data_IF_733364500700
#
_entry.id   IF_733364500700
#
_cell.length_a   1.000
_cell.length_b   1.000
_cell.length_c   1.000
_cell.angle_alpha   90.00
_cell.angle_beta   90.00
_cell.angle_gamma   90.00
#
_symmetry.space_group_name_H-M   'P 1'
#
loop_
_entity.id
_entity.type
_entity.pdbx_description
1 polymer ?
#
# COMPACT_ATOMS: atom_id res chain seq x y z
N UNK A 1 13.68 5.80 -5.53
CA UNK A 1 12.95 6.60 -4.45
C UNK A 1 13.67 7.83 -3.42
N UNK A 2 13.49 8.81 -3.86
CA UNK A 2 14.42 9.53 -2.64
C UNK A 2 13.29 10.16 -1.82
N UNK A 3 13.64 10.08 -0.60
CA UNK A 3 12.71 10.56 0.60
C UNK A 3 12.63 12.08 0.51
N UNK A 4 13.85 12.36 0.40
CA UNK A 4 14.27 13.87 0.47
C UNK A 4 13.31 14.74 0.05
N UNK A 5 13.75 16.27 0.70
CA UNK A 5 12.23 17.22 -0.09
C UNK A 5 12.61 17.43 -1.16
N UNK A 6 11.61 17.84 -2.14
CA UNK A 6 11.87 17.83 -3.81
C UNK A 6 10.85 18.82 -3.70
N UNK A 7 10.97 20.32 -4.99
CA UNK A 7 10.03 21.23 -4.95
C UNK A 7 9.12 20.42 -5.77
N UNK A 8 8.67 19.41 -6.38
CA UNK A 8 8.10 18.83 -7.40
C UNK A 8 6.86 18.60 -6.45
N UNK A 9 7.43 18.33 -5.01
CA UNK A 9 6.42 17.43 -4.02
C UNK A 9 4.99 18.38 -3.87
N UNK A 10 4.82 19.47 -4.65
CA UNK A 10 3.72 20.47 -4.12
C UNK A 10 3.42 21.06 -2.21
N UNK A 11 4.45 20.27 -1.40
CA UNK A 11 3.86 20.67 0.10
C UNK A 11 5.78 20.58 0.14
N UNK A 12 6.21 21.74 1.56
CA UNK A 12 7.45 21.79 2.46
C UNK A 12 7.83 20.49 2.87
N UNK A 13 8.90 19.97 2.87
CA UNK A 13 9.29 18.69 3.75
C UNK A 13 9.47 17.42 2.88
N UNK A 14 9.56 16.65 3.51
CA UNK A 14 10.24 15.07 3.17
C UNK A 14 9.01 14.20 2.54
N UNK A 15 9.40 13.53 0.92
CA UNK A 15 7.73 13.12 0.27
C UNK A 15 7.60 11.98 1.10
N UNK A 16 8.30 11.19 2.31
CA UNK A 16 7.64 10.29 2.66
C UNK A 16 8.02 10.91 4.03
N UNK A 17 7.07 11.45 5.39
CA UNK A 17 7.02 12.12 6.27
C UNK A 17 8.08 10.54 7.65
N UNK A 18 7.61 9.31 7.32
CA UNK A 18 7.87 8.67 7.78
C UNK A 18 9.40 7.94 8.26
N UNK A 19 10.05 7.87 6.72
CA UNK A 19 11.01 7.64 6.45
C UNK A 19 12.30 8.00 7.48
N UNK A 20 12.15 9.14 7.44
CA UNK A 20 13.41 9.92 8.11
C UNK A 20 13.45 9.09 9.88
N UNK A 21 12.11 8.96 10.68
CA UNK A 21 12.29 8.38 12.03
C UNK A 21 12.49 6.87 11.73
N UNK A 22 12.25 6.24 11.10
CA UNK A 22 12.10 4.41 10.62
C UNK A 22 13.84 4.44 10.39
N UNK A 23 14.21 4.90 9.82
CA UNK A 23 15.75 4.97 9.71
C UNK A 23 16.44 5.27 11.24
N UNK A 24 16.15 6.48 11.49
CA UNK A 24 16.70 7.00 13.09
C UNK A 24 16.81 5.61 13.99
N UNK A 25 15.60 5.10 13.67
CA UNK A 25 15.07 3.72 14.77
C UNK A 25 15.44 2.06 14.31
N UNK A 26 16.44 2.36 12.84
CA UNK A 26 16.58 0.71 12.50
C UNK A 26 15.03 0.20 12.26
N UNK A 27 13.95 1.03 11.54
CA UNK A 27 12.96 -0.09 11.33
C UNK A 27 12.77 -0.24 9.94
N UNK A 28 13.14 -0.10 9.29
CA UNK A 28 13.73 -0.14 7.75
C UNK A 28 14.32 -1.27 7.29
N UNK A 29 13.61 -2.42 6.37
CA UNK A 29 13.84 -3.99 6.51
C UNK A 29 14.21 -4.06 5.07
N UNK A 30 15.41 -4.46 4.51
CA UNK A 30 15.22 -4.86 2.77
C UNK A 30 15.23 -6.26 3.22
N UNK A 31 14.48 -6.76 1.73
CA UNK A 31 14.17 -8.44 1.31
C UNK A 31 14.66 -8.59 0.46
N UNK A 32 15.14 -9.76 -0.46
CA UNK A 32 16.00 -10.31 -1.74
C UNK A 32 14.84 -11.76 -1.56
N UNK A 33 14.19 -11.94 -2.31
CA UNK A 33 13.75 -13.38 -2.40
C UNK A 33 14.71 -14.24 -3.08
N UNK A 34 15.21 -15.33 -2.34
CA UNK A 34 15.97 -16.46 -2.78
C UNK A 34 15.18 -17.83 -3.12
N UNK A 35 15.37 -18.40 -3.62
CA UNK A 35 15.57 -17.85 -4.90
C UNK A 35 14.81 -16.62 -5.60
N UNK A 36 15.81 -15.90 -6.73
CA UNK A 36 15.21 -14.83 -7.48
C UNK A 36 13.53 -14.89 -7.69
N UNK A 37 12.90 -13.94 -7.64
CA UNK A 37 11.11 -14.23 -8.19
C UNK A 37 11.01 -13.62 -9.67
N UNK A 38 11.42 -14.98 -10.78
CA UNK A 38 11.51 -14.14 -11.90
C UNK A 38 10.13 -14.64 -12.16
N UNK A 39 9.34 -15.32 -12.00
CA UNK A 39 7.99 -15.65 -12.25
C UNK A 39 6.54 -15.21 -11.35
N UNK A 40 5.14 -15.14 -11.90
CA UNK A 40 4.20 -15.16 -11.23
C UNK A 40 4.32 -15.38 -9.69
N UNK A 41 4.57 -17.32 -10.32
CA UNK A 41 3.94 -18.14 -8.84
C UNK A 41 5.42 -17.89 -7.59
N UNK A 42 6.31 -17.68 -7.79
CA UNK A 42 7.73 -17.21 -7.22
C UNK A 42 7.61 -16.12 -6.21
N UNK A 43 6.86 -14.95 -7.13
CA UNK A 43 6.91 -13.99 -6.63
C UNK A 43 5.42 -13.63 -5.29
N UNK A 44 4.28 -14.39 -6.17
CA UNK A 44 3.18 -14.72 -5.15
C UNK A 44 3.95 -15.35 -3.88
N UNK A 45 5.00 -16.49 -3.84
CA UNK A 45 5.24 -16.76 -2.40
C UNK A 45 5.84 -16.22 -1.49
N UNK A 46 6.90 -14.71 -2.39
CA UNK A 46 7.92 -14.03 -1.38
C UNK A 46 6.91 -12.86 -1.46
N UNK A 47 5.59 -12.48 -1.79
CA UNK A 47 4.64 -11.73 -1.25
C UNK A 47 4.27 -12.39 0.30
N UNK A 48 4.12 -13.30 0.07
CA UNK A 48 3.36 -14.27 0.97
C UNK A 48 4.24 -14.42 2.54
N UNK A 49 5.63 -14.31 2.18
CA UNK A 49 6.59 -14.70 2.96
C UNK A 49 7.41 -13.20 3.57
N UNK A 50 6.74 -12.45 2.28
CA UNK A 50 7.09 -10.80 3.12
C UNK A 50 6.28 -10.15 4.30
N UNK A 51 4.56 -11.05 3.89
CA UNK A 51 3.44 -10.65 4.56
C UNK A 51 4.17 -11.23 6.37
N UNK A 52 4.35 -12.44 6.20
CA UNK A 52 4.81 -13.56 7.51
C UNK A 52 6.03 -12.63 7.97
N UNK A 53 7.04 -11.98 7.55
CA UNK A 53 7.95 -11.51 8.19
C UNK A 53 7.49 -10.08 8.60
N UNK A 54 6.82 -9.00 7.91
CA UNK A 54 6.13 -8.10 8.44
C UNK A 54 5.46 -8.14 10.14
N UNK A 55 4.53 -9.31 9.73
CA UNK A 55 3.77 -9.44 11.41
C UNK A 55 4.89 -10.01 12.02
N UNK A 56 6.24 -11.12 12.39
CA UNK A 56 6.42 -11.31 13.12
C UNK A 56 7.71 -10.22 14.01
N UNK A 57 8.35 -9.64 12.90
CA UNK A 57 9.39 -8.11 13.22
C UNK A 57 8.99 -6.87 14.13
N UNK A 58 10.05 -7.31 15.07
CA UNK A 58 9.68 -5.78 15.91
C UNK A 58 9.60 -4.64 15.59
N UNK A 59 8.86 -3.75 15.50
CA UNK A 59 7.83 -3.84 16.82
C UNK A 59 6.67 -4.65 16.29
N UNK A 60 6.13 -5.31 17.24
CA UNK A 60 4.56 -5.87 16.96
C UNK A 60 3.84 -5.33 17.24
N UNK A 61 4.21 -4.18 18.16
CA UNK A 61 3.18 -3.31 18.83
C UNK A 61 3.22 -2.06 19.31
N UNK A 62 2.52 -1.13 19.96
CA UNK A 62 3.03 0.60 20.38
C UNK A 62 3.47 1.29 19.70
N UNK A 63 3.56 2.27 19.91
CA UNK A 63 3.44 3.24 19.11
C UNK A 63 4.63 3.21 18.26
N UNK A 64 5.93 2.74 18.09
CA UNK A 64 6.66 2.87 16.60
C UNK A 64 6.16 1.63 15.49
N UNK A 65 5.24 1.01 16.19
CA UNK A 65 4.67 -0.28 14.73
C UNK A 65 4.58 0.60 13.64
N UNK A 66 3.96 1.89 13.62
CA UNK A 66 3.92 2.35 12.53
C UNK A 66 4.94 3.03 11.56
N UNK A 67 5.88 2.94 12.47
CA UNK A 67 7.67 3.47 11.82
C UNK A 67 8.10 2.15 10.82
N UNK A 68 7.36 1.00 11.39
CA UNK A 68 7.92 -0.45 10.59
C UNK A 68 7.91 -0.58 9.03
N UNK A 69 8.54 -0.63 8.39
CA UNK A 69 8.56 -0.96 6.75
C UNK A 69 9.24 -2.33 6.41
N UNK A 70 9.39 -3.32 5.80
CA UNK A 70 10.04 -3.56 4.91
C UNK A 70 9.77 -3.93 3.32
N UNK A 71 10.85 -3.47 2.61
CA UNK A 71 11.02 -3.65 0.86
C UNK A 71 11.35 -5.12 0.65
N UNK A 72 10.53 -5.45 -0.04
CA UNK A 72 11.34 -6.54 -1.31
C UNK A 72 11.40 -6.13 -2.54
N UNK A 73 12.90 -5.86 -2.87
CA UNK A 73 13.90 -5.99 -3.48
C UNK A 73 13.48 -6.77 -4.91
N UNK A 74 12.99 -6.29 -6.50
CA UNK A 74 12.56 -7.50 -7.26
C UNK A 74 13.39 -7.15 -8.47
N UNK A 75 14.35 -7.44 -8.63
CA UNK A 75 15.66 -6.67 -9.49
C UNK A 75 15.27 -7.76 -10.89
N UNK A 76 14.22 -8.79 -10.79
CA UNK A 76 14.53 -9.92 -12.35
C UNK A 76 12.97 -9.79 -12.14
N UNK A 77 12.37 -9.20 -11.51
CA UNK A 77 10.38 -9.01 -12.37
C UNK A 77 10.11 -7.93 -13.25
N UNK A 78 9.42 -8.76 -14.06
CA UNK A 78 8.63 -7.60 -15.07
C UNK A 78 7.90 -6.84 -14.10
N UNK A 79 7.56 -5.31 -14.44
CA UNK A 79 6.17 -4.39 -13.71
C UNK A 79 5.04 -5.17 -13.79
N UNK A 80 4.72 -5.70 -15.22
CA UNK A 80 3.43 -6.00 -14.94
C UNK A 80 2.94 -7.10 -14.09
N UNK A 81 4.03 -7.99 -14.11
CA UNK A 81 4.27 -9.10 -12.88
C UNK A 81 4.20 -8.53 -11.31
N UNK A 82 4.93 -7.68 -11.39
CA UNK A 82 4.38 -6.83 -9.63
C UNK A 82 3.10 -6.30 -10.05
N UNK A 83 2.81 -5.58 -10.74
CA UNK A 83 1.18 -5.52 -10.32
C UNK A 83 0.47 -6.34 -10.43
N UNK A 84 0.52 -7.25 -11.31
CA UNK A 84 -0.32 -8.56 -11.14
C UNK A 84 -0.50 -9.03 -9.69
N UNK A 85 0.79 -9.18 -9.20
CA UNK A 85 0.88 -10.05 -7.72
C UNK A 85 0.28 -8.95 -6.88
N UNK A 86 0.52 -8.04 -6.56
CA UNK A 86 0.63 -6.70 -5.97
C UNK A 86 -1.18 -6.49 -5.62
N UNK A 87 -2.28 -6.76 -7.00
CA UNK A 87 -3.17 -6.20 -6.84
C UNK A 87 -4.13 -7.59 -6.55
N UNK A 88 -3.64 -8.62 -6.43
CA UNK A 88 -4.03 -10.02 -5.40
C UNK A 88 -3.88 -9.92 -4.16
N UNK A 89 -2.98 -9.44 -3.67
CA UNK A 89 -1.72 -9.63 -2.54
C UNK A 89 -3.28 -8.10 -2.04
N UNK A 90 -2.80 -7.35 -2.22
CA UNK A 90 -3.34 -5.70 -1.08
C UNK A 90 -4.21 -6.05 -0.62
N UNK A 91 -5.62 -7.02 -0.81
CA UNK A 91 -6.19 -7.44 -0.31
C UNK A 91 -6.02 -7.87 0.94
N UNK A 92 -5.41 -9.13 1.21
CA UNK A 92 -4.94 -9.53 1.94
C UNK A 92 -4.07 -8.59 3.02
N UNK A 93 -3.37 -7.64 2.91
CA UNK A 93 -2.50 -6.92 3.37
C UNK A 93 -3.35 -5.66 4.22
N UNK A 94 -4.55 -5.32 3.66
CA UNK A 94 -4.94 -4.45 3.71
C UNK A 94 -6.17 -5.04 4.86
N UNK A 95 -6.82 -5.99 4.83
CA UNK A 95 -7.14 -6.72 5.75
C UNK A 95 -6.48 -6.96 7.61
N UNK A 96 -5.11 -6.95 7.51
CA UNK A 96 -4.27 -7.13 8.58
C UNK A 96 -3.60 -5.09 8.87
N UNK A 97 -4.64 -4.43 8.49
CA UNK A 97 -4.06 -2.74 8.32
C UNK A 97 -2.88 -2.59 8.26
N UNK A 98 -2.56 -3.41 7.24
CA UNK A 98 -1.02 -3.04 6.39
C UNK A 98 -1.80 -2.62 4.94
N UNK A 99 -0.86 -1.89 4.43
CA UNK A 99 -0.09 -1.42 3.42
C UNK A 99 0.64 -2.12 2.27
N UNK A 100 0.77 -2.61 1.43
CA UNK A 100 1.33 -2.87 0.26
C UNK A 100 1.29 -1.74 -1.25
N UNK A 101 2.49 -1.39 -1.42
CA UNK A 101 2.68 -0.95 -2.31
C UNK A 101 3.77 -1.28 -3.29
N UNK A 102 2.94 -0.73 -4.68
CA UNK A 102 3.92 -1.14 -5.46
C UNK A 102 4.95 0.35 -6.38
N UNK A 103 6.38 -0.31 -6.59
CA UNK A 103 7.17 0.65 -7.30
C UNK A 103 7.93 0.04 -8.50
N UNK A 104 7.96 0.50 -9.17
CA UNK A 104 8.32 0.20 -10.34
C UNK A 104 8.74 1.01 -11.83
N UNK A 105 9.50 0.71 -12.31
CA UNK A 105 10.27 2.26 -13.79
C UNK A 105 9.11 2.72 -14.27
N UNK A 106 9.33 3.89 -14.22
CA UNK A 106 7.41 4.48 -14.86
C UNK A 106 6.53 4.30 -14.73
N UNK A 107 5.99 3.92 -13.39
CA UNK A 107 5.03 3.48 -12.57
C UNK A 107 4.40 5.26 -12.42
N UNK A 108 2.87 5.02 -13.28
CA UNK A 108 1.99 6.25 -13.33
C UNK A 108 1.12 6.59 -12.29
N UNK A 109 0.91 6.37 -11.14
CA UNK A 109 0.88 7.16 -9.82
C UNK A 109 1.09 8.27 -10.15
N UNK A 110 -0.04 9.54 -9.56
CA UNK A 110 0.54 10.55 -9.40
C UNK A 110 0.60 10.82 -7.80
N UNK A 111 1.37 12.12 -7.63
CA UNK A 111 1.41 12.60 -5.66
C UNK A 111 -0.04 13.10 -5.52
N UNK A 112 0.11 12.81 -4.14
CA UNK A 112 -0.91 13.41 -3.58
C UNK A 112 -1.81 14.63 -3.33
N UNK A 113 -0.29 15.59 -3.64
CA UNK A 113 -0.52 16.99 -3.54
C UNK A 113 -0.04 17.75 -5.10
N UNK A 114 0.61 16.94 -5.86
CA UNK A 114 1.14 17.05 -7.28
C UNK A 114 0.88 16.29 -8.12
N UNK A 115 0.12 16.31 -9.11
CA UNK A 115 -0.69 15.32 -10.03
C UNK A 115 0.57 15.25 -11.05
N UNK A 116 1.51 15.88 -11.26
CA UNK A 116 2.91 15.45 -12.30
C UNK A 116 3.88 15.01 -11.28
N UNK A 117 4.11 15.05 -10.02
CA UNK A 117 4.67 14.05 -9.31
C UNK A 117 4.87 12.87 -9.98
N UNK A 118 5.59 11.96 -9.77
CA UNK A 118 5.72 10.07 -9.77
C UNK A 118 6.29 9.76 -8.09
N UNK A 119 5.76 9.76 -7.49
CA UNK A 119 6.16 9.40 -5.88
C UNK A 119 6.96 7.97 -5.68
N UNK A 120 5.75 7.02 -6.96
CA UNK A 120 5.72 5.51 -7.11
C UNK A 120 6.77 4.99 -7.81
N UNK A 121 7.62 5.95 -8.81
CA UNK A 121 8.69 5.23 -9.33
C UNK A 121 10.28 5.20 -8.89
N UNK A 122 10.67 4.05 -9.40
CA UNK A 122 12.01 3.55 -9.18
C UNK A 122 12.02 2.62 -10.00
N UNK A 123 13.78 2.65 -10.33
CA UNK A 123 14.66 2.05 -11.28
C UNK A 123 14.21 0.38 -10.77
N UNK A 124 14.57 0.24 -9.55
CA UNK A 124 14.19 -1.46 -8.96
C UNK A 124 13.05 -1.63 -9.18
N UNK A 125 12.10 -2.49 -9.98
CA UNK A 125 10.82 -2.92 -8.91
C UNK A 125 10.82 -3.24 -7.27
N UNK A 126 9.82 -2.84 -6.18
CA UNK A 126 9.64 -3.19 -4.96
C UNK A 126 7.96 -3.38 -4.76
N UNK A 127 8.05 -4.28 -4.04
CA UNK A 127 6.96 -4.15 -3.03
C UNK A 127 7.37 -3.89 -1.79
N UNK A 128 6.62 -2.55 -1.10
CA UNK A 128 6.94 -2.04 0.52
C UNK A 128 5.61 -2.24 1.23
N UNK A 129 5.89 -2.92 2.59
CA UNK A 129 4.80 -3.48 3.55
C UNK A 129 4.87 -2.25 4.54
N UNK A 130 4.42 -1.90 4.94
CA UNK A 130 4.10 -0.82 6.13
C UNK A 130 2.35 -0.98 6.76
N UNK A 131 2.40 -0.38 7.99
CA UNK A 131 1.71 -0.04 8.75
C UNK A 131 0.80 0.72 7.62
N UNK A 132 -0.58 0.44 7.69
CA UNK A 132 -1.82 1.58 7.38
C UNK A 132 -1.80 3.01 8.34
N UNK A 133 -2.30 4.03 7.59
CA UNK A 133 -1.96 5.46 8.07
C UNK A 133 -3.40 6.14 7.07
N UNK A 134 -3.77 7.19 7.90
CA UNK A 134 -5.16 7.65 7.66
C UNK A 134 -5.27 8.16 6.44
N UNK A 135 -3.82 8.67 5.81
CA UNK A 135 -3.75 9.44 4.37
C UNK A 135 -3.59 8.00 3.09
N UNK A 136 -4.16 6.81 3.24
CA UNK A 136 -4.26 5.81 3.32
C UNK A 136 -5.48 5.90 2.44
N UNK A 137 -6.40 6.38 2.76
CA UNK A 137 -8.04 6.11 2.00
C UNK A 137 -8.35 6.26 0.78
N UNK A 138 -7.69 7.51 0.24
CA UNK A 138 -7.70 7.62 -0.99
C UNK A 138 -6.92 6.40 -2.34
N UNK A 139 -6.02 5.94 -1.81
CA UNK A 139 -5.58 4.90 -2.44
C UNK A 139 -6.03 3.29 -2.29
N UNK A 140 -7.10 3.25 -0.80
CA UNK A 140 -8.28 2.24 -0.90
C UNK A 140 -9.59 2.83 -1.79
N UNK A 141 -9.69 3.58 -2.35
CA UNK A 141 -11.19 4.35 -2.64
C UNK A 141 -10.75 4.39 -4.05
N UNK A 142 -10.10 4.36 -5.01
CA UNK A 142 -9.78 4.61 -6.04
C UNK A 142 -10.91 3.78 -7.13
N UNK A 143 -11.67 4.50 -8.02
CA UNK A 143 -12.80 4.17 -8.96
C UNK A 143 -12.16 2.84 -10.02
N UNK A 144 -10.73 2.66 -9.88
CA UNK A 144 -10.64 1.41 -10.56
C UNK A 144 -10.95 -0.06 -9.58
N UNK A 145 -10.59 0.09 -8.89
CA UNK A 145 -11.21 -1.04 -7.58
C UNK A 145 -12.93 -1.49 -8.11
N UNK A 146 -13.13 -2.85 -8.25
CA UNK A 146 -14.91 -2.73 -8.06
C UNK A 146 -15.43 -2.95 -6.84
N UNK A 147 -16.80 -2.26 -6.78
CA UNK A 147 -17.38 -1.87 -5.60
C UNK A 147 -17.01 -2.58 -4.25
N UNK A 148 -17.15 -4.07 -4.44
CA UNK A 148 -16.59 -5.22 -3.68
C UNK A 148 -15.52 -4.98 -2.76
N UNK A 149 -14.23 -4.50 -3.90
CA UNK A 149 -13.04 -4.65 -3.36
C UNK A 149 -12.93 -3.56 -2.93
N UNK A 150 -13.73 -1.98 -3.09
CA UNK A 150 -13.55 -0.95 -2.27
C UNK A 150 -14.24 -0.63 -0.87
N UNK A 151 -15.73 -1.61 -0.77
CA UNK A 151 -16.31 -2.04 0.43
C UNK A 151 -15.00 -2.64 1.24
N UNK A 152 -14.55 -3.92 0.48
CA UNK A 152 -13.88 -4.49 2.07
C UNK A 152 -12.80 -3.16 2.44
N UNK A 153 -11.95 -2.78 1.59
CA UNK A 153 -10.71 -2.07 1.82
C UNK A 153 -10.69 -1.13 2.81
N UNK A 154 -12.12 -0.61 3.00
CA UNK A 154 -12.90 0.61 3.23
C UNK A 154 -13.45 0.19 5.03
N UNK A 155 -13.80 -1.07 4.98
CA UNK A 155 -13.71 -1.62 6.48
C UNK A 155 -13.14 -1.97 6.74
N UNK A 156 -12.18 -2.48 6.59
CA UNK A 156 -10.65 -2.98 6.80
C UNK A 156 -9.60 -1.15 7.62
N UNK A 157 -10.00 -0.53 6.74
CA UNK A 157 -9.98 0.75 7.26
C UNK A 157 -10.22 1.72 8.21
N UNK A 158 -11.32 1.40 8.58
CA UNK A 158 -12.17 1.85 9.59
C UNK A 158 -12.34 0.98 10.78
N UNK A 159 -11.61 -0.04 10.45
CA UNK A 159 -11.34 -1.36 11.92
C UNK A 159 -10.23 -1.10 12.30
N UNK A 160 -9.03 -0.52 11.12
CA UNK A 160 -7.35 -0.33 12.00
C UNK A 160 -7.17 1.21 12.25
N UNK A 161 -7.80 1.86 11.76
CA UNK A 161 -7.83 3.33 11.96
C UNK A 161 -8.43 3.87 12.36
N UNK A 162 -9.09 3.39 14.05
CA UNK A 162 -10.03 3.88 15.35
C UNK A 162 -9.62 5.35 15.22
N UNK A 163 -8.11 5.87 15.19
CA UNK A 163 -7.99 7.35 15.60
C UNK A 163 -7.55 8.20 14.57
N UNK A 164 -8.23 8.00 13.33
CA UNK A 164 -8.29 8.71 12.29
C UNK A 164 -9.29 9.86 12.23
N UNK A 165 -8.52 10.90 11.96
CA UNK A 165 -9.85 12.35 11.91
C UNK A 165 -11.18 12.02 11.69
N UNK A 166 -12.26 12.86 12.28
CA UNK A 166 -13.64 12.93 11.97
C UNK A 166 -13.98 13.10 10.76
N UNK A 167 -13.81 14.20 9.89
CA UNK A 167 -13.52 14.20 8.35
C UNK A 167 -13.26 12.99 7.65
N UNK A 168 -12.02 12.36 7.72
CA UNK A 168 -11.47 11.29 7.23
C UNK A 168 -12.41 10.19 7.49
N UNK A 169 -12.53 9.81 8.34
CA UNK A 169 -13.73 8.64 9.08
C UNK A 169 -15.38 8.86 8.53
N UNK A 170 -15.76 9.87 8.34
CA UNK A 170 -16.23 10.29 7.32
C UNK A 170 -16.34 10.35 5.93
N UNK A 171 -15.37 10.21 5.55
CA UNK A 171 -15.43 9.94 4.00
C UNK A 171 -15.40 8.43 3.98
N UNK A 172 -14.59 8.09 4.68
CA UNK A 172 -14.77 6.67 4.85
C UNK A 172 -15.74 5.96 4.84
N UNK A 173 -16.68 6.19 6.12
CA UNK A 173 -18.33 5.71 6.01
C UNK A 173 -19.48 6.13 4.84
N UNK A 174 -19.02 7.40 3.97
CA UNK A 174 -20.08 7.84 2.59
C UNK A 174 -19.29 6.99 1.52
N UNK A 175 -17.90 6.56 1.35
CA UNK A 175 -17.46 5.36 0.47
C UNK A 175 -17.90 4.70 0.76
N UNK A 176 -18.39 3.84 1.96
CA UNK A 176 -19.00 2.99 2.26
C UNK A 176 -19.82 2.17 1.67
N UNK A 177 -20.94 3.65 2.03
CA UNK A 177 -21.98 3.26 1.67
C UNK A 177 -22.24 3.16 -0.16
N UNK A 178 -21.40 4.39 -1.11
CA UNK A 178 -21.52 4.22 -1.98
C UNK A 178 -21.21 2.93 -2.48
N UNK A 179 -20.41 2.14 -2.34
CA UNK A 179 -19.92 0.94 -2.98
C UNK A 179 -20.67 -0.20 -2.47
N UNK A 180 -21.36 -0.25 -1.26
CA UNK A 180 -22.95 -1.12 -0.70
C UNK A 180 -23.40 -1.10 -1.91
N UNK A 181 -23.59 0.64 -1.90
CA UNK A 181 -25.09 0.52 -2.74
C UNK A 181 -24.88 0.65 -4.46
N UNK A 182 -24.19 0.28 -4.89
CA UNK A 182 -22.87 -0.30 -6.23
C UNK A 182 -23.64 -1.25 -5.98
N UNK A 183 -23.24 -2.50 -5.34
CA UNK A 183 -23.48 -3.69 -5.49
C UNK A 183 -24.42 -4.40 -5.15
N UNK A 184 -25.44 -3.68 -4.33
CA UNK A 184 -27.07 -4.03 -4.16
C UNK A 184 -27.51 -3.37 -5.59
N UNK A 185 -27.23 -2.75 -6.56
CA UNK A 185 -28.09 -2.19 -8.06
C UNK A 185 -27.35 -3.25 -8.95
N UNK A 186 -26.43 -3.98 -8.79
CA UNK A 186 -25.24 -4.98 -9.82
C UNK A 186 -26.71 -5.78 -10.21
N UNK A 187 -27.27 -6.18 -11.39
CA UNK A 187 -27.84 -7.29 -11.71
C UNK A 187 -27.15 -8.60 -11.33
N UNK A 188 -28.35 -9.95 -11.15
CA UNK A 188 -27.48 -10.77 -10.60
C UNK A 188 -26.88 -11.52 -12.31
N UNK A 189 -25.25 -11.79 -12.05
CA UNK A 189 -24.57 -12.18 -12.68
C UNK A 189 -25.65 -13.88 -13.80
N UNK A 190 -25.49 -13.60 -15.08
CA UNK A 190 -26.19 -14.43 -15.77
C UNK A 190 -25.11 -15.36 -15.85
N UNK A 191 -26.16 -16.69 -15.14
CA UNK A 191 -25.24 -18.46 -15.10
C UNK A 191 -25.10 -19.01 -16.09
#
# INVERSE_FOLDING_TARGET
MSPAPTPDLGRRGAVCPFVPLSQRLDLIRFALADPPAGDEGALTAAVAALKAHWLAMEPVGGQHTIDKTIVLVLAEAPAEVVVRVHDRAKPEFVADGMMLGEFFPGHPGPGLHNPDFRPLHSDTPLLVARSMVANDLPFLTQDRYPPDRRAGFVESFLEHQPSAGAATRRRAREELARARGELARRPPAAG
#
